data_IF_715649935484
#
_entry.id   IF_715649935484
#
_cell.length_a   1.000
_cell.length_b   1.000
_cell.length_c   1.000
_cell.angle_alpha   90.00
_cell.angle_beta   90.00
_cell.angle_gamma   90.00
#
_symmetry.space_group_name_H-M   'P 1'
#
loop_
_entity.id
_entity.type
_entity.pdbx_description
1 polymer ?
#
# COMPACT_ATOMS: atom_id res chain seq x y z
N UNK A 1 14.48 1.21 33.69
CA UNK A 1 13.35 0.29 33.13
C UNK A 1 13.81 -0.96 32.10
N UNK A 2 15.34 -0.38 31.12
CA UNK A 2 15.29 -2.27 30.77
C UNK A 2 16.00 -2.98 31.28
N UNK A 3 16.62 -2.85 32.14
CA UNK A 3 17.18 -3.80 33.33
C UNK A 3 16.47 -4.66 33.95
N UNK A 4 15.27 -3.94 34.47
CA UNK A 4 13.64 -4.39 35.59
C UNK A 4 12.99 -4.97 34.24
N UNK A 5 12.78 -4.81 33.20
CA UNK A 5 11.86 -5.25 32.18
C UNK A 5 12.66 -6.84 31.87
N UNK A 6 13.95 -6.56 31.95
CA UNK A 6 14.71 -7.81 30.96
C UNK A 6 15.06 -8.74 32.60
N UNK A 7 15.26 -8.44 33.84
CA UNK A 7 15.92 -9.07 34.48
C UNK A 7 14.97 -9.17 35.87
N UNK A 8 13.79 -8.92 35.89
CA UNK A 8 12.97 -9.67 36.89
C UNK A 8 12.07 -9.93 36.79
N UNK A 9 11.14 -11.10 37.22
CA UNK A 9 10.33 -11.75 36.83
C UNK A 9 8.74 -11.40 37.25
N UNK A 10 8.84 -10.04 36.95
CA UNK A 10 7.37 -9.09 37.69
C UNK A 10 6.73 -8.65 36.33
N UNK A 11 5.87 -9.53 35.50
CA UNK A 11 5.50 -8.49 34.14
C UNK A 11 3.96 -7.50 34.95
N UNK A 12 3.71 -8.32 35.75
CA UNK A 12 2.69 -6.97 36.53
C UNK A 12 2.72 -5.66 36.61
N UNK A 13 3.88 -5.61 36.92
CA UNK A 13 4.41 -3.98 37.51
C UNK A 13 4.32 -2.87 36.16
N UNK A 14 4.24 -3.26 35.30
CA UNK A 14 4.16 -1.98 34.20
C UNK A 14 2.61 -2.03 33.72
N UNK A 15 1.65 -2.56 34.28
CA UNK A 15 0.48 -2.65 34.31
C UNK A 15 -0.11 -1.79 35.99
N UNK A 16 0.78 -1.80 36.42
CA UNK A 16 0.80 -0.84 38.12
C UNK A 16 -0.22 0.53 37.81
N UNK A 17 -1.43 1.09 38.60
CA UNK A 17 -1.89 2.19 37.83
C UNK A 17 -2.02 3.15 38.88
N UNK A 18 -1.47 4.63 38.95
CA UNK A 18 -0.86 5.62 39.55
C UNK A 18 -2.53 6.03 39.95
N UNK A 19 -2.76 6.55 41.51
CA UNK A 19 -4.23 7.20 42.02
C UNK A 19 -5.07 7.61 40.56
N UNK A 20 -4.47 8.40 39.57
CA UNK A 20 -4.87 9.08 38.47
C UNK A 20 -5.51 7.93 37.51
N UNK A 21 -5.20 7.02 37.63
CA UNK A 21 -5.42 5.31 36.87
C UNK A 21 -4.53 5.55 35.78
N UNK A 22 -3.47 6.25 35.67
CA UNK A 22 -2.71 6.05 34.16
C UNK A 22 -1.38 4.94 34.61
N UNK A 23 -1.21 4.12 33.98
CA UNK A 23 0.06 3.05 33.54
C UNK A 23 1.12 3.97 33.20
N UNK A 24 2.32 3.15 33.26
CA UNK A 24 3.23 3.41 32.63
C UNK A 24 3.48 3.58 31.32
N UNK A 25 2.09 2.96 30.11
CA UNK A 25 2.20 3.04 29.24
C UNK A 25 0.91 4.18 28.41
N UNK A 26 0.75 4.92 29.03
CA UNK A 26 -0.46 5.88 29.18
C UNK A 26 0.91 7.09 29.34
N UNK A 27 1.60 7.24 30.22
CA UNK A 27 2.87 8.19 30.83
C UNK A 27 3.46 8.55 28.84
N UNK A 28 3.89 7.06 28.85
CA UNK A 28 4.59 6.72 27.86
C UNK A 28 3.81 7.39 26.29
N UNK A 29 2.88 7.48 25.99
CA UNK A 29 1.96 7.97 25.26
C UNK A 29 1.83 9.28 25.38
N UNK A 30 1.09 9.84 26.45
CA UNK A 30 1.06 11.25 26.35
C UNK A 30 2.29 12.08 26.12
N UNK A 31 3.59 11.75 26.62
CA UNK A 31 4.44 12.41 26.50
C UNK A 31 5.21 12.10 24.96
N UNK A 32 4.95 11.26 24.78
CA UNK A 32 5.93 10.99 22.82
C UNK A 32 7.04 10.19 23.32
N UNK A 33 7.04 9.16 24.53
CA UNK A 33 8.61 8.58 24.47
C UNK A 33 8.13 6.97 23.93
N UNK A 34 8.70 7.05 22.65
CA UNK A 34 8.01 5.87 21.70
C UNK A 34 9.43 4.96 22.05
N UNK A 35 10.46 5.04 22.12
CA UNK A 35 11.23 4.23 23.05
C UNK A 35 11.16 2.76 24.09
N UNK A 36 10.32 4.55 24.82
CA UNK A 36 9.86 3.66 26.50
C UNK A 36 8.49 2.68 26.01
N UNK A 37 7.70 3.12 25.52
CA UNK A 37 6.19 2.34 24.79
C UNK A 37 6.86 1.14 24.41
N UNK A 38 7.56 1.18 23.55
CA UNK A 38 8.46 -0.26 22.60
C UNK A 38 8.99 -0.91 23.55
N UNK A 39 9.32 -0.75 24.73
CA UNK A 39 9.79 -1.30 25.80
C UNK A 39 9.08 -2.13 26.55
N UNK A 40 7.90 -1.06 27.03
CA UNK A 40 6.97 -1.84 27.46
C UNK A 40 5.65 -2.49 26.95
N UNK A 41 5.49 -2.17 25.83
CA UNK A 41 4.66 -3.38 24.99
C UNK A 41 5.64 -4.98 24.56
N UNK A 42 6.70 -5.04 24.17
CA UNK A 42 7.80 -6.22 23.35
C UNK A 42 8.32 -6.58 25.00
N UNK A 43 9.06 -6.11 25.95
CA UNK A 43 9.45 -6.41 27.00
C UNK A 43 8.54 -6.67 28.00
N UNK A 44 7.87 -5.82 28.39
CA UNK A 44 7.10 -5.84 29.33
C UNK A 44 5.60 -6.01 28.97
N UNK A 45 5.17 -6.53 27.73
CA UNK A 45 4.35 -7.14 27.90
C UNK A 45 2.92 -6.40 28.49
N UNK A 46 2.79 -5.39 28.35
CA UNK A 46 1.59 -4.59 28.99
C UNK A 46 0.77 -4.23 28.17
N UNK A 47 -0.80 -4.17 29.04
CA UNK A 47 -2.04 -4.39 28.62
C UNK A 47 -1.92 -3.30 28.85
N UNK A 48 -2.40 -2.95 26.48
CA UNK A 48 -2.64 -1.49 25.95
C UNK A 48 -4.08 -1.24 25.88
N UNK A 49 -4.82 -2.11 26.86
CA UNK A 49 -6.69 -1.85 26.22
C UNK A 49 -6.70 -1.03 28.13
N UNK A 50 -5.98 -1.49 29.17
CA UNK A 50 -5.77 -0.64 30.63
C UNK A 50 -6.55 0.81 30.36
N UNK A 51 -7.34 0.87 30.83
CA UNK A 51 -8.45 2.51 30.70
C UNK A 51 -7.94 3.58 32.43
N UNK A 52 -7.43 4.92 32.26
CA UNK A 52 -6.98 5.25 33.22
C UNK A 52 -8.70 5.89 34.18
N UNK A 53 -8.68 6.60 34.52
CA UNK A 53 -9.80 7.24 35.23
C UNK A 53 -10.75 8.52 34.33
N UNK A 54 -10.40 8.52 33.30
CA UNK A 54 -11.26 9.21 32.00
C UNK A 54 -11.65 8.42 31.51
N UNK A 55 -11.28 7.16 31.41
CA UNK A 55 -11.79 5.59 30.52
C UNK A 55 -10.80 5.68 29.44
N UNK A 56 -9.83 6.60 29.41
CA UNK A 56 -8.69 6.63 28.05
C UNK A 56 -7.63 5.47 28.10
N UNK A 57 -7.71 5.00 26.92
CA UNK A 57 -6.29 4.40 27.05
C UNK A 57 -5.11 4.90 26.80
N UNK A 58 -4.05 4.00 26.24
CA UNK A 58 -2.87 4.57 26.37
C UNK A 58 -2.91 5.14 24.44
N UNK A 59 -3.63 4.67 23.61
CA UNK A 59 -4.20 5.15 21.97
C UNK A 59 -4.84 6.22 22.24
N UNK A 60 -5.78 6.71 22.93
CA UNK A 60 -6.23 7.95 23.03
C UNK A 60 -4.93 8.58 23.47
N UNK A 61 -4.82 8.62 24.44
CA UNK A 61 -3.50 9.56 24.73
C UNK A 61 -2.92 10.40 23.25
N UNK A 62 -2.19 9.11 22.60
CA UNK A 62 -1.46 8.91 21.52
C UNK A 62 -2.23 9.84 20.45
N UNK A 63 -3.26 9.81 20.38
CA UNK A 63 -4.38 9.96 19.19
C UNK A 63 -4.64 11.80 19.60
N UNK A 64 -4.85 11.97 20.45
CA UNK A 64 -5.40 13.17 21.02
C UNK A 64 -4.08 13.94 21.21
N UNK A 65 -2.85 13.90 21.25
CA UNK A 65 -1.47 14.52 21.04
C UNK A 65 -0.74 14.10 19.68
N UNK A 66 -1.75 13.31 18.83
CA UNK A 66 -1.17 13.42 17.62
C UNK A 66 0.61 12.71 17.07
N UNK A 67 0.76 11.81 17.93
CA UNK A 67 1.98 11.42 18.14
C UNK A 67 1.78 9.55 17.76
N UNK A 68 2.25 10.10 16.44
CA UNK A 68 1.87 8.69 14.76
C UNK A 68 2.52 7.66 15.21
N UNK A 69 3.93 8.00 15.59
CA UNK A 69 4.88 7.00 16.03
C UNK A 69 4.14 5.79 16.81
N UNK A 70 3.57 6.53 18.20
CA UNK A 70 3.16 5.46 19.13
C UNK A 70 1.97 4.75 18.80
N UNK A 71 1.13 6.12 17.95
CA UNK A 71 -0.15 5.31 17.45
C UNK A 71 0.13 4.05 16.49
N UNK A 72 0.85 4.38 15.84
CA UNK A 72 1.16 3.12 15.03
C UNK A 72 1.75 2.22 15.60
N UNK A 73 2.47 2.04 16.63
CA UNK A 73 3.00 1.01 17.66
C UNK A 73 1.94 0.57 18.03
N UNK A 74 0.92 1.35 19.02
CA UNK A 74 -0.11 0.42 19.52
C UNK A 74 -0.94 -0.25 18.75
N UNK A 75 -1.37 0.22 17.29
CA UNK A 75 -2.18 -0.27 16.37
C UNK A 75 -1.60 -1.60 15.85
N UNK A 76 -0.28 -1.49 15.76
CA UNK A 76 0.35 -2.93 14.92
C UNK A 76 0.79 -4.07 15.98
N UNK A 77 0.77 -3.77 17.54
CA UNK A 77 0.80 -4.43 18.48
C UNK A 77 -0.85 -5.10 18.90
N UNK A 78 -1.94 -4.34 18.16
CA UNK A 78 -3.15 -5.51 18.45
C UNK A 78 -3.83 -4.83 19.17
N UNK A 79 -3.27 -3.57 19.50
CA UNK A 79 -4.64 -2.86 21.04
C UNK A 79 -5.62 -2.25 20.06
N UNK A 80 -6.90 -2.43 21.25
CA UNK A 80 -8.48 -2.85 20.56
C UNK A 80 -8.39 -0.97 20.44
N UNK A 81 -9.00 -0.75 19.17
CA UNK A 81 -9.17 0.92 18.45
C UNK A 81 -10.28 0.60 18.93
N UNK A 82 -11.73 0.24 19.72
CA UNK A 82 -13.25 0.43 20.17
C UNK A 82 -13.12 0.52 21.17
N UNK A 83 -12.31 0.48 21.83
CA UNK A 83 -12.41 1.42 23.59
C UNK A 83 -13.25 2.53 23.64
N UNK A 84 -14.19 2.88 24.09
CA UNK A 84 -14.71 4.21 24.24
C UNK A 84 -14.45 4.83 25.97
N UNK A 85 -14.05 6.37 25.29
CA UNK A 85 -13.79 6.92 26.25
C UNK A 85 -14.90 7.26 27.77
N UNK A 86 -14.87 8.07 28.91
CA UNK A 86 -15.32 8.82 29.43
C UNK A 86 -16.55 9.50 28.71
N UNK A 87 -16.80 10.45 27.37
CA UNK A 87 -17.65 11.05 26.39
C UNK A 87 -18.18 9.99 25.81
N UNK A 88 -17.85 8.52 25.70
CA UNK A 88 -17.87 7.62 24.71
C UNK A 88 -17.28 7.95 23.51
N UNK A 89 -15.94 9.04 23.39
CA UNK A 89 -15.33 9.02 22.09
C UNK A 89 -14.74 7.45 21.69
N UNK A 90 -14.44 7.05 21.19
CA UNK A 90 -13.03 6.26 20.72
C UNK A 90 -12.15 6.68 20.51
N UNK A 91 -10.57 6.72 19.80
CA UNK A 91 -9.87 6.92 19.51
C UNK A 91 -9.92 7.40 18.07
N UNK A 92 -10.34 6.93 17.21
CA UNK A 92 -11.46 7.30 16.07
C UNK A 92 -12.27 8.94 15.98
N UNK A 93 -13.15 8.60 17.07
CA UNK A 93 -13.68 9.90 17.29
C UNK A 93 -12.74 11.26 17.68
N UNK A 94 -12.04 10.89 18.19
CA UNK A 94 -10.90 12.03 18.91
C UNK A 94 -9.89 12.45 17.60
N UNK A 95 -9.71 11.61 16.56
CA UNK A 95 -8.86 11.89 15.68
C UNK A 95 -9.33 12.98 14.79
N UNK A 96 -11.07 12.49 14.29
CA UNK A 96 -11.65 13.19 13.18
C UNK A 96 -11.98 14.49 14.42
N UNK A 97 -12.17 14.83 15.82
CA UNK A 97 -12.81 15.84 16.24
C UNK A 97 -11.29 17.01 16.47
N UNK A 98 -10.11 16.38 16.49
CA UNK A 98 -8.92 16.89 16.63
C UNK A 98 -8.53 17.21 14.66
N UNK A 99 -9.15 17.07 13.85
CA UNK A 99 -8.92 17.32 12.41
C UNK A 99 -10.07 18.48 11.80
N UNK A 100 -10.92 17.77 12.30
CA UNK A 100 -12.29 19.17 12.28
C UNK A 100 -11.72 20.66 13.21
N UNK A 101 -11.56 20.57 14.35
CA UNK A 101 -10.63 21.66 15.58
C UNK A 101 -9.93 22.33 14.52
N UNK A 102 -8.65 21.58 14.02
CA UNK A 102 -7.48 21.97 13.51
C UNK A 102 -8.00 22.75 12.41
N UNK A 103 -8.99 22.56 11.18
CA UNK A 103 -9.49 23.40 10.29
C UNK A 103 -10.46 24.07 10.50
N UNK A 104 -11.33 24.21 11.32
CA UNK A 104 -11.73 25.44 12.20
C UNK A 104 -10.95 26.26 12.49
N UNK A 105 -9.96 26.25 13.33
CA UNK A 105 -8.81 27.24 13.89
C UNK A 105 -7.98 27.56 12.44
N UNK A 106 -7.91 27.18 11.71
CA UNK A 106 -7.22 27.58 10.33
C UNK A 106 -8.03 28.63 9.72
N UNK A 107 -8.89 28.54 9.38
CA UNK A 107 -9.96 29.43 9.08
C UNK A 107 -10.76 30.70 9.75
N UNK A 108 -10.25 30.21 11.25
CA UNK A 108 -10.46 31.71 12.11
C UNK A 108 -8.91 32.65 11.90
N UNK A 109 -7.97 32.14 12.02
CA UNK A 109 -6.52 32.16 11.81
C UNK A 109 -6.71 33.55 10.49
N UNK A 110 -7.06 32.72 9.37
CA UNK A 110 -7.26 33.59 7.97
C UNK A 110 -8.08 35.19 8.25
N UNK A 111 -8.80 35.14 8.99
CA UNK A 111 -9.56 36.29 9.25
C UNK A 111 -8.64 37.33 10.15
N UNK A 112 -7.44 36.89 10.90
CA UNK A 112 -6.39 38.00 11.44
C UNK A 112 -5.35 38.38 9.99
N UNK A 113 -6.21 39.54 8.59
CA UNK A 113 -5.27 39.86 7.56
C UNK A 113 -4.08 40.50 8.73
N UNK A 114 -3.81 40.76 9.85
CA UNK A 114 -2.80 41.70 9.73
C UNK A 114 -1.68 41.23 10.20
N UNK A 115 -1.18 39.54 10.15
CA UNK A 115 -0.11 38.84 10.46
C UNK A 115 0.25 38.71 8.88
N UNK A 116 -0.24 38.89 7.79
CA UNK A 116 0.27 38.71 6.37
C UNK A 116 1.17 39.49 6.01
N UNK A 117 1.12 40.50 6.38
CA UNK A 117 2.24 42.08 6.38
C UNK A 117 3.51 42.20 6.71
N UNK A 118 4.00 41.11 7.41
CA UNK A 118 5.23 40.64 7.99
C UNK A 118 5.30 39.35 7.78
N UNK A 119 6.09 38.75 6.90
CA UNK A 119 6.10 37.57 5.78
C UNK A 119 7.19 36.50 6.83
N UNK A 120 6.72 36.42 8.15
CA UNK A 120 6.81 35.06 9.34
C UNK A 120 5.49 34.24 8.77
N UNK A 121 5.37 33.92 7.71
CA UNK A 121 4.11 32.50 7.44
C UNK A 121 4.57 31.46 8.15
N UNK A 122 4.49 31.26 9.49
CA UNK A 122 4.73 29.81 10.47
C UNK A 122 5.16 28.60 9.43
N UNK A 123 5.97 28.00 9.35
CA UNK A 123 5.92 26.88 8.22
C UNK A 123 6.14 25.96 9.95
N UNK A 124 4.79 25.45 10.56
CA UNK A 124 4.50 24.43 11.13
C UNK A 124 3.96 23.20 10.36
N UNK A 125 4.79 22.20 10.94
CA UNK A 125 4.18 20.55 9.78
C UNK A 125 2.69 19.63 10.26
N UNK A 126 2.35 20.19 11.31
CA UNK A 126 0.98 19.32 11.61
C UNK A 126 0.17 19.62 10.66
N UNK A 127 0.06 19.57 9.36
CA UNK A 127 -0.62 19.56 8.21
C UNK A 127 -1.69 18.36 7.65
N UNK A 128 -1.18 16.93 8.56
CA UNK A 128 -1.39 15.75 8.05
C UNK A 128 -1.48 14.71 8.97
N UNK A 129 -1.22 15.13 10.18
CA UNK A 129 -1.17 14.24 11.17
C UNK A 129 -2.56 13.74 11.67
N UNK A 130 -4.03 14.04 11.86
CA UNK A 130 -4.99 13.83 12.20
C UNK A 130 -5.61 13.34 11.05
N UNK A 131 -5.85 13.64 9.72
CA UNK A 131 -6.27 13.07 9.02
C UNK A 131 -5.98 11.69 8.89
N UNK A 132 -4.63 11.68 9.07
CA UNK A 132 -3.43 10.38 8.58
C UNK A 132 -3.74 9.25 9.50
N UNK A 133 -4.25 9.46 11.13
CA UNK A 133 -4.36 9.02 11.99
C UNK A 133 -5.43 8.64 11.52
N UNK A 134 -6.50 9.03 11.55
CA UNK A 134 -8.08 9.02 11.51
C UNK A 134 -8.52 7.95 10.48
N UNK A 135 -7.49 7.91 8.68
CA UNK A 135 -7.30 6.80 8.14
C UNK A 135 -6.88 5.87 8.40
N UNK A 136 -5.66 6.14 9.22
CA UNK A 136 -5.12 4.80 9.60
C UNK A 136 -5.85 3.55 10.34
N UNK A 137 -6.10 4.58 11.61
CA UNK A 137 -7.67 3.39 12.85
C UNK A 137 -8.48 3.15 11.57
N UNK A 138 -9.28 3.83 11.14
CA UNK A 138 -9.92 3.19 9.80
C UNK A 138 -9.56 1.57 9.18
N UNK A 139 -8.74 1.90 8.55
CA UNK A 139 -8.05 1.08 7.92
C UNK A 139 -7.42 -0.11 8.55
N UNK A 140 -7.25 -0.03 9.62
CA UNK A 140 -6.94 -1.21 10.62
C UNK A 140 -8.20 -1.77 11.49
N UNK A 141 -9.25 -1.50 10.94
CA UNK A 141 -10.56 -1.67 11.92
C UNK A 141 -10.94 -1.01 13.15
N UNK A 142 -10.76 0.22 13.08
CA UNK A 142 -11.58 1.08 13.91
C UNK A 142 -13.25 1.29 13.38
N UNK A 143 -14.12 1.19 14.21
CA UNK A 143 -15.26 0.97 13.86
C UNK A 143 -15.70 2.03 13.40
N UNK A 144 -16.54 2.69 12.69
CA UNK A 144 -17.44 3.72 11.90
C UNK A 144 -18.18 4.41 12.59
N UNK A 145 -19.41 2.89 13.11
CA UNK A 145 -20.47 3.18 13.93
C UNK A 145 -21.13 3.63 15.13
N UNK A 146 -19.66 2.76 16.16
CA UNK A 146 -19.61 3.49 17.34
C UNK A 146 -20.66 4.68 17.74
N UNK A 147 -21.37 4.69 18.47
CA UNK A 147 -22.03 6.01 18.65
C UNK A 147 -21.52 6.30 20.35
N UNK A 148 -20.70 7.36 20.08
CA UNK A 148 -20.67 8.37 21.59
C UNK A 148 -21.96 8.71 22.50
N UNK A 149 -21.67 9.18 23.89
CA UNK A 149 -22.60 9.59 24.50
C UNK A 149 -23.88 10.67 23.69
N UNK A 150 -23.16 11.01 23.09
CA UNK A 150 -23.97 12.55 22.06
C UNK A 150 -24.03 11.85 21.29
N UNK A 151 -24.66 10.31 20.91
CA UNK A 151 -25.42 9.89 19.68
C UNK A 151 -24.73 9.61 18.43
N UNK A 152 -23.28 10.80 18.36
CA UNK A 152 -22.67 10.82 17.34
C UNK A 152 -21.78 9.54 16.92
N UNK A 153 -21.46 9.49 15.49
CA UNK A 153 -20.43 8.57 15.25
C UNK A 153 -19.66 9.31 14.69
N UNK A 154 -18.02 8.79 14.58
CA UNK A 154 -17.18 9.10 14.27
C UNK A 154 -16.91 10.30 12.81
N UNK A 155 -17.80 9.29 11.87
CA UNK A 155 -18.17 10.11 10.51
C UNK A 155 -19.21 11.55 10.79
N UNK A 156 -20.04 11.46 11.86
CA UNK A 156 -20.67 12.78 11.94
C UNK A 156 -19.45 14.09 12.70
N UNK A 157 -18.72 13.95 13.04
CA UNK A 157 -17.59 14.56 13.40
C UNK A 157 -16.93 15.40 12.98
N UNK A 158 -17.04 14.44 11.58
CA UNK A 158 -16.19 15.19 10.20
C UNK A 158 -16.82 15.49 9.19
N UNK A 159 -16.61 17.11 9.50
CA UNK A 159 -17.11 18.00 8.03
C UNK A 159 -16.76 17.86 6.43
N UNK A 160 -15.62 17.11 6.27
CA UNK A 160 -15.31 16.82 4.46
C UNK A 160 -14.98 15.83 4.41
N UNK A 161 -16.02 16.14 3.34
CA UNK A 161 -16.84 15.02 2.41
C UNK A 161 -15.57 14.14 1.93
N UNK A 162 -14.76 14.18 1.73
CA UNK A 162 -13.52 13.65 0.46
C UNK A 162 -13.11 12.58 1.62
N UNK A 163 -12.82 13.18 3.17
CA UNK A 163 -12.51 12.48 3.88
C UNK A 163 -13.01 11.20 4.03
N UNK A 164 -14.70 11.77 4.86
CA UNK A 164 -15.26 10.91 4.74
C UNK A 164 -15.38 9.64 3.93
N UNK A 165 -15.67 9.57 2.96
CA UNK A 165 -15.22 8.95 1.71
C UNK A 165 -14.03 8.06 1.43
N UNK A 166 -13.17 8.39 1.87
CA UNK A 166 -11.90 7.76 2.19
C UNK A 166 -11.42 7.09 3.56
N UNK A 167 -12.34 6.98 4.66
CA UNK A 167 -12.61 6.53 5.61
C UNK A 167 -13.47 5.37 5.89
N UNK A 168 -14.86 5.26 4.74
CA UNK A 168 -15.58 4.46 4.04
C UNK A 168 -14.75 3.58 3.34
N UNK A 169 -14.27 3.95 2.48
CA UNK A 169 -14.04 3.09 1.76
C UNK A 169 -12.36 2.03 2.41
N UNK A 170 -11.47 2.92 2.87
CA UNK A 170 -10.80 1.85 3.95
C UNK A 170 -11.67 1.01 4.87
N UNK A 171 -12.52 1.12 5.48
CA UNK A 171 -13.37 0.39 6.05
C UNK A 171 -13.65 -1.00 4.86
N UNK A 172 -14.27 -0.94 4.00
CA UNK A 172 -14.97 -1.80 3.18
C UNK A 172 -13.95 -2.44 2.72
N UNK A 173 -12.84 -2.27 1.83
CA UNK A 173 -11.65 -3.26 1.76
C UNK A 173 -11.11 -4.63 2.30
N UNK A 174 -11.49 -4.77 3.76
CA UNK A 174 -11.43 -5.70 4.86
C UNK A 174 -13.08 -6.17 5.00
N UNK A 175 -13.92 -5.97 4.99
CA UNK A 175 -14.98 -7.03 4.75
C UNK A 175 -15.48 -7.92 3.58
N UNK A 176 -14.42 -7.37 2.03
CA UNK A 176 -14.38 -8.50 1.43
C UNK A 176 -13.56 -9.54 1.38
N UNK A 177 -12.66 -10.02 2.70
CA UNK A 177 -11.55 -10.55 2.68
C UNK A 177 -12.58 -12.14 4.49
N UNK A 178 -13.62 -11.90 4.24
CA UNK A 178 -14.55 -12.48 5.20
C UNK A 178 -15.00 -13.53 4.17
N UNK A 179 -15.28 -14.23 3.28
CA UNK A 179 -15.51 -15.44 2.65
C UNK A 179 -14.44 -16.35 2.34
N UNK A 180 -13.78 -17.00 3.07
CA UNK A 180 -13.22 -18.36 2.86
C UNK A 180 -13.55 -18.67 4.54
N UNK A 181 -13.91 -20.33 4.97
CA UNK A 181 -14.24 -20.62 5.82
C UNK A 181 -12.87 -20.85 6.70
N UNK A 182 -12.71 -20.43 7.66
CA UNK A 182 -11.93 -20.31 9.28
C UNK A 182 -11.83 -21.77 9.20
N UNK A 183 -11.16 -23.01 9.51
CA UNK A 183 -10.66 -24.23 9.88
C UNK A 183 -9.95 -23.91 11.20
N UNK A 184 -10.09 -24.58 11.84
CA UNK A 184 -8.99 -24.92 12.97
C UNK A 184 -7.97 -25.30 12.92
N UNK A 185 -7.16 -25.25 13.80
CA UNK A 185 -5.93 -26.47 14.29
C UNK A 185 -4.51 -26.06 13.68
N UNK A 186 -3.37 -25.15 14.09
CA UNK A 186 -2.52 -25.45 14.08
C UNK A 186 -1.13 -24.11 14.41
N UNK A 187 -0.02 -24.06 14.47
CA UNK A 187 0.34 -22.86 15.22
C UNK A 187 2.09 -22.82 13.57
N UNK A 188 1.49 -21.51 13.34
CA UNK A 188 2.49 -20.68 12.33
C UNK A 188 1.72 -20.57 10.80
N UNK A 189 1.43 -18.87 11.11
CA UNK A 189 0.99 -18.30 10.20
C UNK A 189 1.62 -16.38 10.69
N UNK A 190 1.98 -16.17 11.25
CA UNK A 190 2.75 -14.63 11.77
C UNK A 190 3.48 -13.66 10.94
N UNK A 191 4.21 -14.68 9.82
CA UNK A 191 5.07 -13.67 9.02
C UNK A 191 4.53 -12.91 7.25
N UNK A 192 3.29 -12.91 6.83
CA UNK A 192 3.09 -13.05 5.51
C UNK A 192 3.26 -11.06 5.63
N UNK A 193 2.25 -10.79 6.58
CA UNK A 193 1.51 -9.29 6.23
C UNK A 193 2.98 -7.97 6.39
N UNK A 194 4.22 -8.45 6.98
CA UNK A 194 5.31 -7.37 7.34
C UNK A 194 6.17 -7.26 6.53
N UNK A 195 5.76 -7.78 5.99
CA UNK A 195 7.05 -8.49 4.54
C UNK A 195 7.70 -7.20 3.46
N UNK A 196 6.16 -6.24 3.23
CA UNK A 196 6.07 -5.34 1.88
C UNK A 196 6.57 -3.95 2.59
N UNK A 197 6.87 -4.06 3.91
CA UNK A 197 7.24 -2.15 4.55
C UNK A 197 8.77 -2.05 4.20
N UNK A 198 9.46 -1.58 4.13
CA UNK A 198 10.55 -0.51 4.58
C UNK A 198 11.07 -0.82 5.75
N UNK A 199 12.81 -1.71 5.78
CA UNK A 199 13.23 -2.13 6.70
C UNK A 199 13.53 -0.84 7.74
N UNK A 200 14.49 -0.01 7.36
CA UNK A 200 14.20 1.20 7.26
C UNK A 200 13.67 2.12 8.07
N UNK A 201 12.81 2.50 7.65
CA UNK A 201 11.82 3.40 7.96
C UNK A 201 10.20 3.19 8.26
N UNK A 202 10.13 2.11 7.87
CA UNK A 202 8.50 1.26 8.02
C UNK A 202 7.81 2.26 7.55
N UNK A 203 7.72 3.08 6.62
CA UNK A 203 6.68 4.33 6.30
C UNK A 203 6.33 3.92 4.83
N UNK A 204 7.31 3.70 3.89
CA UNK A 204 7.15 3.41 2.75
C UNK A 204 7.62 2.10 2.33
N UNK A 205 6.62 1.48 1.58
CA UNK A 205 6.65 0.05 0.44
C UNK A 205 8.32 -0.35 0.69
N UNK A 206 8.89 -1.64 0.11
CA UNK A 206 9.82 -2.06 -0.69
C UNK A 206 9.73 -1.76 -1.96
N UNK A 207 10.34 -1.10 -2.67
CA UNK A 207 10.48 -1.05 -3.70
C UNK A 207 12.32 -0.73 -4.59
N UNK A 208 13.29 -1.72 -3.54
CA UNK A 208 14.66 -1.75 -4.36
C UNK A 208 14.82 -2.38 -4.08
N UNK A 209 15.41 -3.01 -5.47
CA UNK A 209 16.15 -4.41 -5.71
C UNK A 209 17.26 -4.06 -5.17
N UNK A 210 18.52 -4.99 -4.58
CA UNK A 210 19.79 -5.03 -4.33
C UNK A 210 20.49 -6.39 -5.32
N UNK A 211 21.69 -5.62 -5.70
CA UNK A 211 22.44 -6.36 -6.90
C UNK A 211 23.72 -6.56 -6.07
N UNK A 212 24.20 -7.80 -6.14
CA UNK A 212 24.17 -8.92 -6.72
C UNK A 212 22.91 -10.12 -5.93
N UNK A 213 22.59 -9.71 -4.84
CA UNK A 213 21.99 -10.50 -3.78
C UNK A 213 20.34 -10.62 -4.53
N UNK A 214 19.94 -9.84 -5.62
CA UNK A 214 18.13 -9.94 -5.93
C UNK A 214 17.54 -9.42 -4.42
N UNK A 215 17.70 -9.27 -3.23
CA UNK A 215 16.55 -9.05 -2.38
C UNK A 215 16.03 -7.51 -2.49
N UNK A 216 14.88 -7.74 -1.94
CA UNK A 216 13.90 -6.39 -1.72
C UNK A 216 13.90 -5.90 -0.27
N UNK A 217 14.58 -5.08 0.45
CA UNK A 217 14.90 -4.86 1.69
C UNK A 217 14.35 -3.25 2.50
N UNK A 218 14.65 -2.58 1.31
CA UNK A 218 13.63 -1.01 1.71
C UNK A 218 13.40 -0.55 0.61
N UNK A 219 12.84 1.01 1.15
CA UNK A 219 12.40 1.55 -0.01
C UNK A 219 13.17 2.73 -0.55
N UNK A 220 13.28 3.22 -1.85
CA UNK A 220 14.40 4.33 -2.83
C UNK A 220 14.48 4.85 -1.89
N UNK A 221 13.85 5.70 -0.86
CA UNK A 221 14.71 6.93 -0.29
C UNK A 221 15.62 6.01 0.86
N UNK A 222 15.39 5.30 1.10
CA UNK A 222 16.26 4.57 2.75
C UNK A 222 17.53 4.01 2.22
N UNK A 223 17.67 3.57 0.32
CA UNK A 223 18.20 2.73 -0.29
C UNK A 223 19.84 3.21 0.07
N UNK A 224 19.70 4.75 -0.31
CA UNK A 224 21.22 5.08 -0.35
C UNK A 224 21.93 5.02 0.47
N UNK A 225 21.13 5.09 1.78
CA UNK A 225 21.95 4.72 3.17
C UNK A 225 22.31 3.17 3.08
N UNK A 226 21.96 2.61 2.55
CA UNK A 226 22.07 0.76 3.06
C UNK A 226 23.42 0.50 2.45
N UNK A 227 24.82 -0.40 2.73
CA UNK A 227 25.54 -0.52 2.49
C UNK A 227 25.95 -1.94 2.06
N UNK A 228 25.01 -2.59 2.69
CA UNK A 228 24.83 -4.10 2.94
C UNK A 228 23.53 -4.69 3.08
N UNK A 229 23.24 -5.70 2.37
CA UNK A 229 21.86 -6.36 2.15
C UNK A 229 21.15 -6.49 3.77
N UNK A 230 20.30 -5.95 4.43
CA UNK A 230 19.59 -6.34 5.22
C UNK A 230 18.91 -7.65 5.58
N UNK A 231 18.71 -8.41 4.71
CA UNK A 231 18.37 -9.74 4.62
C UNK A 231 19.75 -10.99 4.52
N UNK A 232 20.42 -10.49 3.69
CA UNK A 232 21.38 -11.78 3.67
C UNK A 232 23.25 -10.86 4.14
N UNK A 233 23.09 -9.51 4.72
CA UNK A 233 24.84 -9.23 4.64
C UNK A 233 25.12 -9.16 3.87
N UNK A 234 24.94 -9.08 2.16
CA UNK A 234 26.16 -9.00 1.46
C UNK A 234 26.26 -8.02 0.63
N UNK A 235 27.09 -7.22 0.86
CA UNK A 235 27.17 -5.65 0.15
C UNK A 235 26.74 -5.73 -1.24
N UNK A 236 25.77 -4.22 -0.89
CA UNK A 236 25.24 -4.14 -2.19
C UNK A 236 26.20 -3.14 -3.36
N UNK A 237 26.23 -3.41 -4.45
CA UNK A 237 27.04 -3.22 -5.74
C UNK A 237 25.85 -2.37 -6.49
N UNK A 238 24.78 -2.84 -7.01
CA UNK A 238 23.56 -2.27 -7.52
C UNK A 238 22.39 -1.97 -6.70
N UNK A 239 21.80 -0.93 -7.26
CA UNK A 239 20.06 -0.78 -6.62
C UNK A 239 19.39 -0.33 -7.82
N UNK A 240 18.07 -1.27 -8.12
CA UNK A 240 17.35 -1.11 -8.82
C UNK A 240 16.05 -0.72 -7.81
N UNK A 241 15.60 0.31 -8.86
CA UNK A 241 13.93 0.26 -8.47
C UNK A 241 12.60 -0.61 -9.50
N UNK A 242 11.84 -0.97 -8.58
CA UNK A 242 11.26 -2.00 -8.87
C UNK A 242 9.90 -0.66 -9.68
N UNK A 243 9.88 -1.08 -10.46
CA UNK A 243 8.57 -0.44 -11.63
C UNK A 243 7.19 -1.12 -11.79
N UNK A 244 5.96 -0.62 -12.28
CA UNK A 244 5.29 -1.32 -12.91
C UNK A 244 5.64 -2.53 -14.14
N UNK A 245 5.04 -3.58 -14.01
CA UNK A 245 5.15 -4.58 -15.37
C UNK A 245 4.71 -4.25 -16.46
N UNK A 246 6.06 -4.44 -17.08
CA UNK A 246 6.36 -4.02 -18.51
C UNK A 246 5.26 -4.39 -19.36
N UNK A 247 4.73 -5.57 -19.21
CA UNK A 247 3.67 -6.30 -19.83
C UNK A 247 1.99 -5.72 -19.85
N UNK A 248 1.91 -5.24 -18.54
CA UNK A 248 0.27 -5.20 -18.80
C UNK A 248 0.42 -3.48 -18.26
N UNK A 249 1.58 -3.12 -17.70
CA UNK A 249 1.02 -1.64 -17.26
C UNK A 249 0.38 -1.81 -15.71
N UNK A 250 -0.25 -2.75 -15.36
CA UNK A 250 -1.88 -2.16 -14.22
C UNK A 250 -0.72 -2.52 -13.48
N UNK A 251 -0.24 -3.47 -12.76
CA UNK A 251 0.55 -4.58 -11.61
C UNK A 251 1.95 -4.04 -11.82
N UNK A 252 2.30 -3.95 -10.15
CA UNK A 252 4.09 -3.84 -10.15
C UNK A 252 4.38 -5.29 -10.49
N UNK A 253 5.70 -4.95 -10.63
CA UNK A 253 6.75 -6.08 -11.03
C UNK A 253 7.38 -6.89 -10.13
N UNK A 254 6.72 -8.27 -9.13
CA UNK A 254 6.84 -8.82 -8.32
C UNK A 254 7.63 -9.81 -8.77
N UNK A 255 7.80 -10.53 -9.75
CA UNK A 255 9.00 -11.32 -10.05
C UNK A 255 9.90 -11.12 -10.55
N UNK A 256 11.25 -11.70 -9.74
CA UNK A 256 12.72 -11.77 -10.25
C UNK A 256 12.73 -13.42 -10.84
N UNK A 257 13.45 -12.44 -12.71
CA UNK A 257 13.95 -13.46 -13.01
C UNK A 257 15.47 -14.59 -12.83
N UNK A 258 16.14 -15.29 -12.70
CA UNK A 258 17.25 -16.01 -12.83
C UNK A 258 17.17 -16.75 -14.47
N UNK A 259 18.79 -16.43 -14.64
CA UNK A 259 19.87 -15.70 -14.11
C UNK A 259 19.78 -14.34 -14.23
N UNK A 260 18.69 -13.46 -14.87
CA UNK A 260 19.13 -12.09 -15.40
C UNK A 260 19.03 -11.19 -14.48
N UNK A 261 18.24 -11.06 -13.22
CA UNK A 261 18.13 -10.67 -11.93
C UNK A 261 17.46 -9.09 -12.70
N UNK A 262 16.43 -9.49 -13.91
CA UNK A 262 15.32 -8.64 -13.34
C UNK A 262 13.63 -8.71 -13.32
N UNK A 263 13.42 -7.91 -12.42
CA UNK A 263 11.93 -7.28 -12.28
C UNK A 263 11.22 -6.81 -12.75
N UNK A 264 10.92 -7.32 -14.16
CA UNK A 264 9.90 -6.55 -14.81
C UNK A 264 8.12 -6.85 -15.08
N UNK A 265 8.22 -8.10 -14.34
CA UNK A 265 7.03 -9.18 -15.06
C UNK A 265 6.05 -8.95 -13.14
N UNK A 266 4.73 -9.00 -14.00
CA UNK A 266 3.61 -9.34 -12.00
C UNK A 266 3.35 -10.61 -12.82
N UNK A 267 3.16 -11.56 -11.30
CA UNK A 267 2.91 -13.35 -11.03
C UNK A 267 2.35 -13.62 -12.24
N UNK A 268 1.11 -12.56 -12.97
CA UNK A 268 0.41 -13.28 -13.99
C UNK A 268 0.86 -12.92 -15.07
N UNK A 269 1.54 -12.16 -15.49
CA UNK A 269 2.18 -11.87 -16.89
C UNK A 269 3.61 -12.81 -16.76
N UNK A 270 4.51 -12.95 -15.50
CA UNK A 270 5.53 -13.86 -15.83
C UNK A 270 5.59 -15.27 -16.01
N UNK A 271 3.82 -15.47 -15.65
CA UNK A 271 3.57 -17.67 -15.60
C UNK A 271 3.87 -17.87 -17.35
N UNK A 272 3.49 -16.63 -18.15
CA UNK A 272 3.74 -16.97 -19.68
C UNK A 272 4.87 -16.71 -20.54
N UNK A 273 5.95 -16.49 -19.39
CA UNK A 273 7.54 -15.66 -20.12
C UNK A 273 8.06 -16.80 -19.86
N UNK A 274 8.85 -17.34 -21.09
CA UNK A 274 10.32 -18.63 -21.14
C UNK A 274 11.49 -17.40 -21.44
N UNK A 275 11.47 -16.37 -21.54
CA UNK A 275 12.77 -15.32 -21.93
C UNK A 275 12.33 -13.84 -21.60
N UNK A 276 12.73 -13.09 -20.63
CA UNK A 276 12.84 -12.00 -19.95
C UNK A 276 12.97 -10.57 -21.11
N UNK A 277 11.74 -9.69 -21.00
CA UNK A 277 11.79 -9.25 -22.10
C UNK A 277 12.84 -8.02 -22.21
N UNK A 278 13.32 -7.80 -20.92
CA UNK A 278 14.17 -6.50 -20.57
C UNK A 278 15.27 -6.54 -21.53
N UNK A 279 15.86 -8.34 -21.48
CA UNK A 279 17.31 -8.48 -21.83
C UNK A 279 17.31 -9.99 -22.76
N UNK A 280 16.06 -10.85 -22.72
CA UNK A 280 16.06 -11.91 -24.00
C UNK A 280 16.69 -12.49 -23.83
N UNK A 281 17.23 -12.91 -22.22
CA UNK A 281 17.91 -14.08 -21.47
C UNK A 281 16.68 -14.84 -21.80
N UNK A 282 17.04 -16.56 -21.72
CA UNK A 282 16.01 -17.32 -21.12
C UNK A 282 15.95 -17.48 -19.46
N UNK A 283 14.57 -17.34 -19.13
CA UNK A 283 14.06 -17.63 -17.36
C UNK A 283 14.11 -18.84 -17.72
N UNK A 284 15.12 -18.99 -16.34
CA UNK A 284 15.30 -20.65 -15.57
C UNK A 284 14.73 -20.62 -14.31
N UNK A 285 14.67 -19.71 -14.09
CA UNK A 285 13.59 -19.62 -12.28
C UNK A 285 12.85 -18.49 -12.04
N UNK A 286 12.00 -18.49 -11.72
CA UNK A 286 11.31 -17.44 -11.23
C UNK A 286 10.98 -17.13 -9.69
N UNK A 287 11.57 -16.04 -9.25
CA UNK A 287 11.30 -15.56 -7.53
C UNK A 287 10.79 -14.96 -7.37
N UNK A 288 9.34 -15.20 -6.59
CA UNK A 288 8.67 -14.14 -6.04
C UNK A 288 9.14 -13.00 -5.40
N UNK A 289 8.39 -12.18 -5.18
CA UNK A 289 8.80 -11.01 -4.46
C UNK A 289 9.00 -11.33 -2.93
N UNK A 290 8.00 -11.96 -2.28
CA UNK A 290 8.40 -12.65 -1.03
C UNK A 290 9.19 -13.25 -0.47
N UNK A 291 9.81 -14.01 -1.45
CA UNK A 291 11.14 -15.01 -1.13
C UNK A 291 11.98 -13.79 -1.65
N UNK A 292 12.17 -12.76 -2.38
CA UNK A 292 12.96 -11.75 -2.54
C UNK A 292 12.65 -10.72 -1.04
N UNK A 293 12.20 -10.53 -0.74
CA UNK A 293 11.66 -9.86 0.80
C UNK A 293 11.91 -11.05 1.95
N UNK A 294 12.76 -11.87 1.97
CA UNK A 294 13.29 -13.05 3.15
C UNK A 294 12.54 -14.01 3.52
N UNK A 295 11.20 -14.01 2.69
CA UNK A 295 10.11 -15.09 3.66
C UNK A 295 10.13 -16.05 2.85
N UNK A 296 9.25 -16.68 3.25
CA UNK A 296 8.93 -18.25 2.74
C UNK A 296 8.30 -18.21 1.39
N UNK A 297 9.04 -18.99 0.25
CA UNK A 297 8.10 -18.99 -0.75
C UNK A 297 8.46 -20.36 -2.00
N UNK A 298 7.84 -20.64 -3.11
CA UNK A 298 8.38 -22.14 -3.60
C UNK A 298 8.72 -21.03 -4.88
N UNK A 299 9.96 -21.28 -5.44
CA UNK A 299 11.01 -21.05 -6.74
C UNK A 299 10.42 -21.78 -7.65
N UNK A 300 9.60 -21.08 -8.73
CA UNK A 300 9.12 -22.15 -9.69
C UNK A 300 10.26 -22.48 -11.08
N UNK A 301 10.33 -23.30 -11.65
CA UNK A 301 11.43 -23.55 -12.11
C UNK A 301 10.17 -23.76 -13.61
N UNK A 302 10.84 -23.04 -14.89
CA UNK A 302 10.94 -23.43 -15.87
C UNK A 302 10.98 -23.99 -16.86
N UNK A 303 10.15 -25.41 -16.56
CA UNK A 303 10.98 -26.24 -17.60
C UNK A 303 11.13 -26.07 -19.13
N UNK A 304 12.32 -26.54 -19.61
CA UNK A 304 11.98 -26.20 -21.21
C UNK A 304 11.41 -27.76 -21.67
N UNK A 305 10.17 -27.57 -22.67
CA UNK A 305 9.58 -28.70 -23.19
C UNK A 305 10.42 -28.65 -24.63
N UNK A 306 11.25 -30.19 -24.08
CA UNK A 306 12.01 -30.62 -25.21
C UNK A 306 11.10 -31.48 -25.81
N UNK A 307 10.61 -31.21 -27.15
CA UNK A 307 10.09 -32.35 -28.27
C UNK A 307 11.17 -33.03 -28.76
N UNK A 308 11.15 -34.59 -28.21
CA UNK A 308 11.80 -35.34 -28.70
C UNK A 308 10.65 -36.85 -28.91
N UNK A 309 11.25 -37.70 -29.71
CA UNK A 309 10.11 -38.69 -30.04
C UNK A 309 9.55 -39.82 -29.43
N UNK A 310 8.29 -40.61 -29.54
CA UNK A 310 8.44 -41.97 -29.85
C UNK A 310 8.96 -43.04 -28.68
N UNK A 311 8.48 -44.17 -27.73
CA UNK A 311 7.87 -45.41 -28.38
C UNK A 311 7.03 -45.90 -27.20
N UNK A 312 5.75 -46.31 -27.67
CA UNK A 312 4.52 -47.27 -26.31
C UNK A 312 5.04 -48.41 -26.23
N UNK A 313 3.89 -49.01 -25.17
CA UNK A 313 2.40 -49.52 -25.77
C UNK A 313 1.67 -49.33 -24.96
N UNK A 314 0.54 -49.43 -25.39
CA UNK A 314 -0.29 -50.48 -25.59
C UNK A 314 -1.79 -49.97 -24.05
N UNK A 315 -2.99 -49.67 -24.33
CA UNK A 315 -3.97 -50.06 -23.25
C UNK A 315 -5.11 -49.14 -23.38
N UNK A 316 -6.60 -49.03 -24.97
CA UNK A 316 -7.77 -49.16 -24.56
C UNK A 316 -8.38 -48.18 -24.67
N UNK A 317 -8.87 -47.70 -25.55
CA UNK A 317 -9.89 -46.58 -26.16
C UNK A 317 -11.17 -47.26 -26.29
N UNK A 318 -12.30 -46.51 -25.45
CA UNK A 318 -12.98 -46.31 -26.54
C UNK A 318 -13.93 -45.12 -26.48
N UNK A 319 -14.45 -44.66 -27.82
CA UNK A 319 -15.09 -43.01 -28.17
C UNK A 319 -16.10 -42.60 -27.69
N UNK A 320 -15.92 -41.58 -27.36
CA UNK A 320 -17.32 -40.33 -27.56
C UNK A 320 -18.90 -40.94 -27.42
N UNK A 321 -19.69 -40.28 -27.26
CA UNK A 321 -19.94 -39.10 -28.27
C UNK A 321 -20.29 -37.79 -27.43
N UNK A 322 -19.59 -36.36 -28.26
CA UNK A 322 -20.09 -35.22 -28.46
C UNK A 322 -21.46 -34.92 -27.94
N UNK A 323 -21.55 -33.72 -27.08
CA UNK A 323 -22.74 -33.26 -26.35
C UNK A 323 -22.73 -31.89 -26.03
N UNK A 324 -23.26 -31.22 -27.53
CA UNK A 324 -23.90 -30.06 -27.21
C UNK A 324 -23.42 -28.63 -26.74
N UNK A 325 -23.01 -27.71 -27.76
CA UNK A 325 -23.11 -26.12 -27.72
C UNK A 325 -24.51 -25.96 -27.19
N UNK A 326 -24.05 -25.55 -25.69
CA UNK A 326 -25.73 -23.86 -25.52
C UNK A 326 -25.55 -23.05 -25.33
N UNK A 327 -25.95 -22.29 -26.43
CA UNK A 327 -26.47 -21.64 -26.83
C UNK A 327 -27.32 -20.94 -25.40
N UNK A 328 -27.02 -20.31 -24.58
CA UNK A 328 -27.24 -19.60 -23.34
C UNK A 328 -27.32 -18.50 -23.33
N UNK A 329 -28.33 -17.99 -23.72
CA UNK A 329 -28.70 -16.40 -24.06
C UNK A 329 -28.25 -15.80 -22.75
N UNK A 330 -26.69 -15.06 -22.99
CA UNK A 330 -26.54 -14.47 -22.02
C UNK A 330 -27.22 -12.69 -22.01
N UNK A 331 -27.88 -12.62 -21.30
CA UNK A 331 -28.36 -11.29 -20.40
C UNK A 331 -27.33 -10.31 -20.59
N UNK A 332 -27.01 -9.80 -21.93
CA UNK A 332 -25.73 -8.21 -21.45
C UNK A 332 -26.08 -7.69 -20.54
N UNK A 333 -25.27 -7.75 -19.36
CA UNK A 333 -25.92 -6.95 -17.80
C UNK A 333 -24.96 -5.51 -18.73
N UNK A 334 -25.82 -4.69 -17.85
CA UNK A 334 -25.82 -3.14 -17.80
C UNK A 334 -24.24 -2.65 -17.85
N UNK A 335 -23.72 -3.86 -16.41
CA UNK A 335 -22.39 -3.60 -16.41
C UNK A 335 -21.37 -3.98 -17.40
N UNK A 336 -21.71 -5.17 -18.13
CA UNK A 336 -21.07 -5.42 -19.12
C UNK A 336 -20.69 -4.58 -20.42
N UNK A 337 -21.89 -3.62 -20.86
CA UNK A 337 -22.12 -2.65 -21.73
C UNK A 337 -21.10 -1.38 -20.93
N UNK A 338 -21.66 -1.35 -20.05
CA UNK A 338 -20.37 0.14 -19.26
C UNK A 338 -19.03 -0.46 -19.39
N UNK A 339 -18.71 -1.46 -18.97
CA UNK A 339 -17.24 -2.19 -19.19
C UNK A 339 -16.80 -1.80 -21.01
N UNK A 340 -17.66 -2.33 -21.49
CA UNK A 340 -17.16 -2.07 -23.39
C UNK A 340 -17.53 -0.57 -23.49
N UNK A 341 -18.64 -0.01 -23.01
CA UNK A 341 -18.28 1.35 -22.83
C UNK A 341 -17.15 2.39 -22.98
N UNK A 342 -16.57 2.13 -21.92
CA UNK A 342 -15.47 2.45 -21.22
C UNK A 342 -14.27 2.50 -21.56
N UNK A 343 -14.13 0.81 -22.42
CA UNK A 343 -13.35 0.07 -23.26
C UNK A 343 -13.26 1.13 -24.96
N UNK A 344 -14.17 1.53 -25.04
CA UNK A 344 -14.42 1.85 -26.36
C UNK A 344 -13.84 3.64 -25.96
N UNK A 345 -13.77 4.39 -24.86
CA UNK A 345 -13.92 5.37 -24.44
C UNK A 345 -12.07 5.49 -24.73
N UNK A 346 -11.52 4.41 -24.06
CA UNK A 346 -10.05 4.59 -23.58
C UNK A 346 -9.50 4.25 -24.74
N UNK A 347 -9.51 3.48 -25.74
CA UNK A 347 -9.11 3.36 -27.38
C UNK A 347 -9.41 4.50 -27.78
N UNK A 348 -10.68 5.41 -27.84
CA UNK A 348 -10.54 6.24 -28.23
C UNK A 348 -9.75 7.17 -28.04
N UNK A 349 -9.51 7.59 -26.74
CA UNK A 349 -8.64 8.65 -26.24
C UNK A 349 -6.94 8.53 -26.66
N UNK A 350 -6.92 6.96 -26.61
CA UNK A 350 -5.48 6.52 -27.12
C UNK A 350 -5.10 7.14 -28.33
N UNK A 351 -6.01 6.71 -29.50
CA UNK A 351 -6.00 6.89 -31.21
C UNK A 351 -6.18 8.28 -31.27
N UNK A 352 -6.60 9.31 -30.46
CA UNK A 352 -7.02 10.53 -30.66
C UNK A 352 -5.94 11.48 -30.68
N UNK A 353 -5.69 12.16 -31.84
CA UNK A 353 -5.10 13.04 -31.88
C UNK A 353 -4.80 14.32 -30.48
N UNK A 354 -3.75 14.41 -29.38
CA UNK A 354 -3.86 15.17 -28.46
C UNK A 354 -4.16 16.87 -28.69
N UNK A 355 -3.88 16.98 -29.33
CA UNK A 355 -3.85 18.76 -30.15
C UNK A 355 -5.32 19.09 -30.21
N UNK A 356 -6.07 18.31 -31.55
CA UNK A 356 -7.72 18.62 -32.20
C UNK A 356 -7.93 18.09 -31.24
N UNK A 357 -7.83 17.01 -30.80
CA UNK A 357 -8.86 15.91 -30.42
C UNK A 357 -10.18 15.41 -31.21
N UNK A 358 -10.03 15.86 -32.23
CA UNK A 358 -11.05 15.35 -33.45
C UNK A 358 -10.61 14.29 -34.51
N UNK A 359 -9.33 14.40 -34.37
CA UNK A 359 -8.90 13.41 -35.07
C UNK A 359 -8.12 12.09 -35.23
N UNK A 360 -7.96 11.08 -35.73
CA UNK A 360 -6.81 10.10 -35.22
C UNK A 360 -5.50 10.23 -35.39
N UNK A 361 -4.50 9.64 -34.94
CA UNK A 361 -2.92 9.84 -34.97
C UNK A 361 -3.19 8.91 -35.98
N UNK A 362 -2.19 9.61 -37.03
CA UNK A 362 -1.71 9.22 -38.43
C UNK A 362 -0.58 9.50 -38.93
N UNK A 363 0.09 10.27 -38.36
CA UNK A 363 1.54 10.48 -37.92
C UNK A 363 2.36 10.07 -36.63
N UNK A 364 3.65 10.08 -36.38
CA UNK A 364 4.67 9.70 -35.59
C UNK A 364 5.50 10.67 -35.51
N UNK A 365 6.42 11.53 -34.45
CA UNK A 365 7.50 11.99 -34.96
C UNK A 365 8.44 11.26 -34.36
N UNK A 366 10.00 11.49 -34.19
CA UNK A 366 11.00 10.31 -33.96
C UNK A 366 11.34 10.12 -33.13
N UNK A 367 10.57 10.70 -31.93
CA UNK A 367 10.59 10.84 -30.57
C UNK A 367 9.20 9.68 -29.74
N UNK A 368 8.75 9.26 -30.83
CA UNK A 368 7.51 8.11 -30.73
C UNK A 368 6.15 8.36 -30.38
N UNK A 369 5.88 9.77 -30.20
CA UNK A 369 4.61 10.45 -30.17
C UNK A 369 3.97 10.55 -31.42
N UNK A 370 2.74 10.76 -31.17
CA UNK A 370 1.82 10.43 -32.55
C UNK A 370 0.83 11.64 -32.37
N UNK A 371 0.35 12.47 -33.45
CA UNK A 371 -0.37 13.25 -33.66
C UNK A 371 -1.49 13.15 -35.00
N UNK A 372 -2.61 13.74 -35.16
CA UNK A 372 -2.79 13.64 -36.76
C UNK A 372 -2.20 14.81 -37.36
N UNK A 373 -1.61 14.54 -38.99
CA UNK A 373 -1.02 15.17 -39.93
C UNK A 373 -1.33 16.80 -40.01
N UNK A 374 -2.18 17.01 -39.83
CA UNK A 374 -2.98 18.50 -40.30
C UNK A 374 -2.36 18.82 -38.86
N UNK A 375 -2.16 18.39 -37.32
CA UNK A 375 -1.44 19.27 -36.37
C UNK A 375 -0.52 19.04 -36.25
N UNK A 376 0.38 17.70 -36.46
CA UNK A 376 1.86 17.71 -36.65
C UNK A 376 2.90 18.69 -37.65
N UNK A 377 2.14 18.71 -38.89
CA UNK A 377 2.82 19.92 -40.12
C UNK A 377 2.47 21.09 -39.45
N UNK A 378 1.73 21.43 -39.02
CA UNK A 378 2.24 22.77 -38.08
C UNK A 378 3.23 22.79 -36.92
N UNK A 379 3.90 21.58 -36.36
CA UNK A 379 4.06 21.82 -34.89
C UNK A 379 5.92 21.98 -35.29
N UNK A 380 6.53 22.63 -34.69
CA UNK A 380 8.53 23.05 -34.49
C UNK A 380 8.84 21.83 -33.76
N UNK A 381 8.16 20.92 -32.49
CA UNK A 381 8.43 20.97 -31.47
C UNK A 381 6.96 19.29 -31.20
N UNK A 382 7.45 18.46 -30.43
CA UNK A 382 6.80 17.81 -30.51
C UNK A 382 5.65 18.28 -29.02
N UNK A 383 4.09 18.18 -28.99
CA UNK A 383 3.92 18.53 -28.10
C UNK A 383 3.70 17.59 -26.75
N UNK A 384 4.07 16.66 -26.77
CA UNK A 384 4.70 15.87 -25.50
C UNK A 384 5.70 15.90 -25.02
N UNK A 385 6.41 16.07 -25.28
CA UNK A 385 7.91 15.84 -25.38
C UNK A 385 8.75 17.07 -25.20
N UNK A 386 8.23 18.18 -26.06
CA UNK A 386 9.18 19.06 -26.38
C UNK A 386 10.52 19.04 -26.76
N UNK A 387 10.78 17.95 -27.64
CA UNK A 387 12.24 17.96 -28.45
C UNK A 387 11.71 18.15 -29.77
N UNK A 388 12.05 18.80 -30.10
CA UNK A 388 12.28 19.32 -31.98
C UNK A 388 11.85 18.15 -32.86
N UNK A 389 11.12 19.02 -33.92
CA UNK A 389 10.59 17.28 -35.07
C UNK A 389 11.70 17.66 -35.64
N UNK A 390 12.38 16.63 -36.01
CA UNK A 390 13.47 15.93 -36.90
C UNK A 390 12.91 15.07 -38.09
N UNK A 391 11.74 14.41 -38.19
CA UNK A 391 11.32 13.74 -38.96
C UNK A 391 9.28 13.26 -38.65
N UNK A 392 9.35 13.16 -39.57
CA UNK A 392 7.29 12.57 -39.44
C UNK A 392 7.25 11.88 -40.38
N UNK A 393 6.71 10.92 -39.70
CA UNK A 393 6.19 9.36 -40.38
C UNK A 393 4.68 9.36 -40.08
N UNK A 394 4.24 9.18 -41.36
CA UNK A 394 2.93 9.20 -42.02
C UNK A 394 2.61 7.29 -41.49
N UNK A 395 1.50 7.24 -40.43
CA UNK A 395 0.81 5.95 -40.38
C UNK A 395 -0.51 5.93 -41.20
N UNK A 396 0.15 5.04 -42.60
CA UNK A 396 -1.19 4.76 -43.24
C UNK A 396 -2.60 4.16 -43.14
#
# INVERSE_FOLDING_TARGET
MRILLMKLPRPWIVDEKKDDGYTALHLAALNNHVEVAELLVHQGQANMDLQNVNLQTALHLAVERQHTQIVRLLVREGSNLNIPDKDGDTPLHEALRHHTLSQLRQLQDVQDVGKLLMGLGSQGADKKSSASIACFLAGNGADLGIKNKKGQTPLDLCPDPNLCKALAKCHKDKDTDLIEPRRTDGPGEEDVVTLDECLVCSDIKRDTLFKPCGHVACCSVCSPRVKKCLVCREPVVGRVKIEECVVCSDKKASVLFKPCGHMCACDGCAALMKKCVQCRAQIDHMVPFVVCCGGIGTISDVQADNEEDIVGPLGGVPVEPVCLMNNGSRDTSNSDIQKLQQQLQDIKEQTMCPVCLDRLKNMIFLCGHGTCQMCGDRMSECPICRKQVEKRILLY
#
